data_IF_946240670610
#
_entry.id   IF_946240670610
#
_cell.length_a   1.000
_cell.length_b   1.000
_cell.length_c   1.000
_cell.angle_alpha   90.00
_cell.angle_beta   90.00
_cell.angle_gamma   90.00
#
_symmetry.space_group_name_H-M   'P 1'
#
loop_
_entity.id
_entity.type
_entity.pdbx_description
1 polymer ?
#
# COMPACT_ATOMS: atom_id res chain seq x y z
N UNK A 1 21.71 -19.95 -17.47
CA UNK A 1 22.33 -18.32 -16.79
C UNK A 1 21.65 -17.35 -17.01
N UNK A 2 21.23 -16.71 -16.28
CA UNK A 2 20.22 -15.76 -16.05
C UNK A 2 20.96 -14.23 -15.77
N UNK A 3 21.59 -13.78 -16.21
CA UNK A 3 21.96 -12.57 -15.68
C UNK A 3 20.66 -11.71 -15.84
N UNK A 4 20.64 -11.19 -14.47
CA UNK A 4 20.20 -9.78 -14.41
C UNK A 4 20.87 -8.86 -14.57
N UNK A 5 20.43 -7.44 -15.22
CA UNK A 5 20.86 -6.33 -15.19
C UNK A 5 20.70 -5.34 -13.81
N UNK A 6 21.50 -4.94 -13.25
CA UNK A 6 21.85 -3.97 -12.39
C UNK A 6 22.34 -2.07 -12.65
N UNK A 7 21.12 -1.76 -12.76
CA UNK A 7 21.58 -0.54 -12.98
C UNK A 7 22.02 1.17 -11.54
N UNK A 8 22.79 1.11 -11.56
CA UNK A 8 23.36 2.48 -10.76
C UNK A 8 23.50 3.47 -11.36
N UNK A 9 22.23 4.37 -11.13
CA UNK A 9 22.01 5.86 -12.24
C UNK A 9 22.14 7.18 -10.80
N UNK A 10 23.27 7.89 -11.28
CA UNK A 10 22.63 9.14 -11.62
C UNK A 10 23.99 10.23 -10.86
N UNK A 11 24.00 11.61 -11.34
CA UNK A 11 24.20 12.98 -11.15
C UNK A 11 23.60 13.13 -9.76
N UNK A 12 24.16 13.85 -9.38
CA UNK A 12 23.48 14.73 -7.69
C UNK A 12 22.98 16.05 -7.88
N UNK A 13 21.85 15.95 -7.20
CA UNK A 13 21.26 17.15 -6.94
C UNK A 13 21.89 18.48 -6.04
N UNK A 14 21.79 19.47 -5.66
CA UNK A 14 21.73 20.22 -4.40
C UNK A 14 20.82 21.01 -3.91
N UNK A 15 21.20 21.26 -2.41
CA UNK A 15 20.48 21.95 -1.61
C UNK A 15 21.53 22.13 -0.50
N UNK A 16 21.34 23.98 -0.23
CA UNK A 16 22.42 24.93 0.46
C UNK A 16 23.97 24.59 0.48
N UNK A 17 24.34 24.19 -0.97
CA UNK A 17 26.24 23.91 -1.69
C UNK A 17 26.01 22.62 -1.60
N UNK A 18 25.30 21.31 -0.87
CA UNK A 18 25.85 20.06 -0.31
C UNK A 18 25.03 19.10 -1.43
N UNK A 19 25.69 18.71 -1.96
CA UNK A 19 25.40 17.03 -3.12
C UNK A 19 24.23 16.65 -2.28
N UNK A 20 23.28 15.98 -3.03
CA UNK A 20 22.22 15.51 -2.56
C UNK A 20 21.89 14.10 -3.65
N UNK A 21 21.85 13.09 -3.27
CA UNK A 21 21.17 11.93 -4.20
C UNK A 21 19.63 11.77 -3.47
N UNK A 22 19.08 11.58 -4.52
CA UNK A 22 17.74 11.36 -4.54
C UNK A 22 17.14 10.08 -5.40
N UNK A 23 17.94 9.55 -6.16
CA UNK A 23 17.57 8.78 -7.67
C UNK A 23 16.86 7.43 -6.26
N UNK A 24 16.84 7.09 -5.31
CA UNK A 24 15.59 5.97 -4.60
C UNK A 24 14.20 6.90 -5.10
N UNK A 25 13.89 7.87 -4.68
CA UNK A 25 12.27 8.85 -4.75
C UNK A 25 12.48 8.69 -6.38
N UNK A 26 13.41 9.33 -7.14
CA UNK A 26 13.33 9.44 -8.88
C UNK A 26 12.99 8.26 -9.25
N UNK A 27 13.56 6.81 -8.71
CA UNK A 27 13.61 5.78 -9.66
C UNK A 27 11.91 5.41 -8.87
N UNK A 28 11.61 5.36 -8.24
CA UNK A 28 10.24 4.90 -7.53
C UNK A 28 9.44 5.53 -8.55
N UNK A 29 9.29 6.83 -9.05
CA UNK A 29 8.24 8.12 -9.51
C UNK A 29 8.40 7.48 -10.84
N UNK A 30 9.64 6.79 -11.48
CA UNK A 30 9.80 6.62 -13.06
C UNK A 30 9.24 5.52 -12.65
N UNK A 31 9.48 4.30 -12.14
CA UNK A 31 8.56 2.95 -12.15
C UNK A 31 6.90 3.20 -12.27
N UNK A 32 6.12 4.22 -11.14
CA UNK A 32 5.17 4.20 -10.73
C UNK A 32 4.90 5.06 -12.03
N UNK A 33 5.05 6.20 -12.98
CA UNK A 33 4.74 6.55 -14.31
C UNK A 33 4.37 5.31 -15.66
N UNK A 34 5.75 4.62 -15.20
CA UNK A 34 5.65 3.24 -16.67
C UNK A 34 4.92 2.14 -16.33
N UNK A 35 4.50 2.22 -15.02
CA UNK A 35 3.69 1.32 -14.81
C UNK A 35 2.13 1.12 -15.31
N UNK A 36 2.42 -0.01 -16.23
CA UNK A 36 0.68 -0.43 -17.11
C UNK A 36 -0.75 -1.73 -16.88
N UNK A 37 0.14 -2.65 -15.45
CA UNK A 37 -1.11 -3.07 -14.90
C UNK A 37 -1.25 -3.20 -13.33
N UNK A 38 -0.09 -3.31 -12.82
CA UNK A 38 -0.15 -3.31 -11.55
C UNK A 38 1.28 -2.88 -10.54
N UNK A 39 0.89 -2.49 -9.60
CA UNK A 39 2.57 -1.68 -8.42
C UNK A 39 1.81 -3.14 -7.44
N UNK A 40 2.74 -3.59 -6.32
CA UNK A 40 2.93 -4.28 -5.51
C UNK A 40 3.64 -3.42 -4.30
N UNK A 41 3.54 -3.35 -3.26
CA UNK A 41 4.31 -2.57 -2.31
C UNK A 41 4.34 -3.40 -0.80
N UNK A 42 5.00 -3.75 -0.15
CA UNK A 42 5.73 -3.95 0.85
C UNK A 42 6.05 -2.88 1.71
N UNK A 43 5.88 -1.63 2.41
CA UNK A 43 6.81 -0.86 3.51
C UNK A 43 6.05 -1.18 4.86
N UNK A 44 7.42 -0.48 5.71
CA UNK A 44 6.97 0.19 6.99
C UNK A 44 6.36 1.16 7.08
N UNK A 45 6.77 2.36 6.50
CA UNK A 45 6.11 3.96 6.48
C UNK A 45 5.32 4.02 5.06
N UNK A 46 4.17 4.59 5.04
CA UNK A 46 3.55 4.96 3.92
C UNK A 46 3.03 6.65 4.43
N UNK A 47 3.70 7.64 4.32
CA UNK A 47 3.25 8.92 4.37
C UNK A 47 4.00 10.13 3.68
N UNK A 48 3.07 10.22 1.90
CA UNK A 48 3.73 10.82 1.11
C UNK A 48 2.37 12.23 0.59
N UNK A 49 2.93 13.20 -0.31
CA UNK A 49 2.26 14.20 -1.24
C UNK A 49 1.14 15.17 -0.12
N UNK A 50 2.12 15.32 1.02
CA UNK A 50 0.85 16.23 2.00
C UNK A 50 0.62 18.06 1.24
N UNK A 51 1.37 18.02 0.08
CA UNK A 51 0.10 18.99 -0.53
C UNK A 51 -0.86 18.31 -1.06
N UNK A 52 -1.41 17.68 -1.72
CA UNK A 52 -2.78 16.86 -1.52
C UNK A 52 -3.66 16.16 -0.32
N UNK A 53 -2.68 16.68 0.65
CA UNK A 53 -3.91 16.11 1.88
C UNK A 53 -4.91 17.16 1.81
N UNK A 54 -6.30 16.50 2.49
CA UNK A 54 -7.36 17.73 2.20
C UNK A 54 -7.52 18.31 3.37
N UNK A 55 -7.04 17.92 4.71
CA UNK A 55 -6.50 18.45 6.25
C UNK A 55 -5.08 18.84 6.20
N UNK A 56 -5.24 19.80 6.36
CA UNK A 56 -3.52 21.01 6.46
C UNK A 56 -2.80 20.47 5.37
N UNK A 57 -3.32 21.28 4.06
CA UNK A 57 -2.33 21.25 2.64
C UNK A 57 -0.59 21.98 3.30
N UNK A 58 0.24 21.41 3.61
CA UNK A 58 1.87 21.49 4.60
C UNK A 58 2.50 20.64 3.38
N UNK A 59 3.79 21.03 3.68
CA UNK A 59 5.18 20.85 2.97
C UNK A 59 5.52 19.86 4.00
N UNK A 60 5.22 18.62 4.64
CA UNK A 60 5.52 17.89 5.37
C UNK A 60 6.19 16.79 4.93
N UNK A 61 5.34 16.31 3.95
CA UNK A 61 6.26 14.67 2.86
C UNK A 61 5.70 15.17 1.77
N UNK A 62 6.77 16.19 0.95
CA UNK A 62 6.78 15.90 -0.16
C UNK A 62 7.25 15.47 -0.92
N UNK A 63 7.72 14.21 -0.92
CA UNK A 63 7.94 12.99 -1.67
C UNK A 63 6.35 12.44 -2.79
N UNK A 64 6.76 12.19 -3.70
CA UNK A 64 5.71 12.29 -4.84
C UNK A 64 4.78 10.82 -4.88
N UNK A 65 5.42 10.24 -4.10
CA UNK A 65 4.97 8.33 -4.32
C UNK A 65 3.39 8.43 -4.51
N UNK A 66 2.73 8.86 -3.52
CA UNK A 66 1.26 8.89 -3.00
C UNK A 66 0.44 9.56 -4.45
N UNK A 67 1.12 10.67 -4.50
CA UNK A 67 0.47 11.58 -5.65
C UNK A 67 0.83 11.05 -6.95
N UNK A 68 1.86 10.43 -7.74
CA UNK A 68 2.04 9.64 -9.31
C UNK A 68 1.13 8.06 -9.26
N UNK A 69 1.14 7.80 -7.72
CA UNK A 69 0.43 6.27 -7.78
C UNK A 69 -1.21 6.68 -8.16
N UNK A 70 -1.70 7.56 -7.18
CA UNK A 70 -2.76 8.09 -7.65
C UNK A 70 -3.19 8.82 -8.93
N UNK A 71 -2.56 9.09 -9.63
CA UNK A 71 -2.55 10.10 -10.78
C UNK A 71 -2.38 8.73 -12.04
N UNK A 72 -1.61 7.58 -11.40
CA UNK A 72 -1.53 6.63 -12.04
C UNK A 72 -2.66 5.70 -12.72
N UNK A 73 -3.27 5.75 -11.36
CA UNK A 73 -4.55 5.07 -10.74
C UNK A 73 -6.04 5.70 -11.87
N UNK A 74 -5.58 7.30 -11.26
CA UNK A 74 -6.77 8.06 -11.58
C UNK A 74 -6.77 8.04 -13.30
N UNK A 75 -5.64 7.75 -14.09
CA UNK A 75 -5.54 7.65 -15.71
C UNK A 75 -5.99 6.51 -16.49
N UNK A 76 -5.70 5.43 -15.65
CA UNK A 76 -6.21 4.35 -16.44
C UNK A 76 -7.68 4.16 -16.08
N UNK A 77 -8.17 4.74 -14.74
CA UNK A 77 -9.88 4.34 -14.60
C UNK A 77 -10.39 5.19 -16.17
N UNK A 78 -10.04 6.58 -16.36
CA UNK A 78 -10.52 7.57 -17.20
C UNK A 78 -10.26 7.42 -18.66
N UNK A 79 -9.16 6.19 -18.97
CA UNK A 79 -9.06 5.14 -20.17
C UNK A 79 -10.00 4.48 -20.22
N UNK A 80 -10.76 3.60 -19.34
CA UNK A 80 -11.05 2.41 -18.95
C UNK A 80 -10.43 1.28 -19.09
N UNK A 81 -8.97 1.45 -19.21
CA UNK A 81 -7.90 0.81 -18.66
C UNK A 81 -8.13 -0.39 -17.03
N UNK A 82 -7.83 -1.47 -17.24
CA UNK A 82 -7.53 -2.03 -16.00
C UNK A 82 -6.14 -2.05 -15.43
N UNK A 83 -6.08 -1.52 -13.68
CA UNK A 83 -5.12 -1.43 -12.75
C UNK A 83 -5.27 -1.65 -11.59
N UNK A 84 -4.50 -1.98 -10.83
CA UNK A 84 -4.14 -1.93 -9.48
C UNK A 84 -3.03 -2.31 -8.67
N UNK A 85 -3.37 -1.69 -7.31
CA UNK A 85 -1.95 -0.99 -6.47
C UNK A 85 -2.61 -1.69 -5.06
N UNK A 86 -1.14 -2.60 -4.69
CA UNK A 86 -1.90 -3.40 -3.47
C UNK A 86 -0.86 -2.72 -2.56
N UNK A 87 -0.63 -2.48 -1.52
CA UNK A 87 0.00 -1.64 -0.46
C UNK A 87 -0.09 -2.84 1.03
N UNK A 88 1.45 -3.41 1.03
CA UNK A 88 0.78 -4.26 2.50
C UNK A 88 2.14 -2.93 4.01
N UNK A 89 1.51 -2.70 4.54
CA UNK A 89 1.85 -1.66 5.61
C UNK A 89 1.83 -2.78 6.82
N UNK A 90 2.81 -2.17 8.30
CA UNK A 90 2.40 -2.95 9.28
C UNK A 90 1.20 -2.09 10.17
N UNK A 91 0.43 -3.12 11.05
CA UNK A 91 -0.60 -1.89 11.59
C UNK A 91 -0.63 -1.12 12.24
N UNK A 92 0.71 -0.75 12.64
CA UNK A 92 0.72 0.22 13.56
C UNK A 92 2.19 0.30 13.22
N UNK A 93 3.22 1.79 13.72
CA UNK A 93 4.49 1.71 13.27
C UNK A 93 5.66 1.07 14.42
N UNK A 94 6.48 0.81 14.68
CA UNK A 94 7.38 -0.41 16.29
C UNK A 94 6.65 0.97 17.33
N UNK A 95 6.56 0.84 18.86
CA UNK A 95 6.89 1.04 19.34
C UNK A 95 4.72 1.13 20.22
N UNK A 96 4.86 2.19 21.17
CA UNK A 96 3.50 1.95 21.97
C UNK A 96 2.54 2.56 20.64
N UNK A 97 1.56 1.88 20.45
CA UNK A 97 0.83 2.45 19.50
C UNK A 97 -0.12 3.63 19.80
N UNK A 98 0.13 4.06 21.36
CA UNK A 98 -0.72 5.54 21.41
C UNK A 98 0.02 6.26 21.90
N UNK A 99 1.29 6.14 21.63
CA UNK A 99 2.66 7.34 21.93
C UNK A 99 2.51 8.16 20.64
N UNK A 100 2.65 9.45 21.51
CA UNK A 100 2.83 10.86 20.57
C UNK A 100 3.42 10.76 19.00
N UNK A 101 4.21 9.87 19.26
CA UNK A 101 5.21 9.36 18.09
C UNK A 101 4.25 8.35 16.68
N UNK A 102 3.89 7.54 17.09
CA UNK A 102 2.81 6.72 16.47
C UNK A 102 1.82 7.31 16.14
N UNK A 103 1.26 7.64 17.16
CA UNK A 103 -0.37 8.64 16.48
C UNK A 103 -0.11 9.58 15.38
N UNK A 104 1.28 10.48 15.48
CA UNK A 104 1.47 11.66 14.64
C UNK A 104 1.99 10.71 13.20
N UNK A 105 2.51 9.65 12.65
CA UNK A 105 2.73 9.53 11.69
C UNK A 105 1.65 8.07 11.09
N UNK A 106 0.60 7.89 12.49
CA UNK A 106 -0.52 7.16 11.82
C UNK A 106 -1.83 8.26 11.05
N UNK A 107 -1.42 9.72 11.54
CA UNK A 107 -2.45 11.03 11.28
C UNK A 107 -1.60 11.11 9.53
N UNK A 108 -0.69 11.17 9.50
CA UNK A 108 0.24 11.57 7.81
C UNK A 108 -0.33 10.09 7.30
N UNK A 109 0.05 9.21 7.55
CA UNK A 109 -0.87 8.18 6.75
C UNK A 109 -1.82 8.05 6.35
N UNK A 110 -3.05 8.44 7.65
CA UNK A 110 -4.28 7.90 6.95
C UNK A 110 -4.78 9.53 5.91
N UNK A 111 -3.85 10.93 6.31
CA UNK A 111 -4.01 11.63 5.30
C UNK A 111 -3.80 11.45 4.01
N UNK A 112 -2.56 10.77 3.72
CA UNK A 112 -2.31 10.28 2.44
C UNK A 112 -3.44 9.44 1.55
N UNK A 113 -3.85 8.72 2.64
CA UNK A 113 -4.52 7.63 2.06
C UNK A 113 -5.85 8.50 2.10
N UNK A 114 -6.25 9.11 2.84
CA UNK A 114 -7.38 9.77 2.19
C UNK A 114 -7.84 10.94 0.73
N UNK A 115 -6.53 11.13 0.79
CA UNK A 115 -6.19 11.91 -0.47
C UNK A 115 -6.14 11.10 -1.69
N UNK A 116 -5.77 9.59 -1.73
CA UNK A 116 -5.95 9.46 -2.54
C UNK A 116 -6.94 8.53 -2.63
N UNK A 117 -8.15 7.88 -2.15
CA UNK A 117 -8.98 7.48 -1.96
C UNK A 117 -9.82 8.19 -2.62
N UNK A 118 -9.90 9.87 -1.97
CA UNK A 118 -10.92 10.72 -2.86
C UNK A 118 -10.69 11.29 -4.27
N UNK A 119 -9.48 11.05 -4.74
CA UNK A 119 -9.14 11.62 -6.05
C UNK A 119 -9.84 10.10 -7.06
N UNK A 120 -9.27 8.74 -6.42
CA UNK A 120 -9.49 7.80 -7.04
C UNK A 120 -11.33 7.88 -7.27
N UNK A 121 -12.11 7.82 -6.18
CA UNK A 121 -13.45 7.72 -6.48
C UNK A 121 -14.22 9.02 -7.21
N UNK A 122 -13.81 10.06 -7.19
CA UNK A 122 -13.48 10.86 -8.46
C UNK A 122 -13.80 10.76 -9.56
N UNK A 123 -12.85 9.82 -9.90
CA UNK A 123 -11.99 9.60 -11.52
C UNK A 123 -13.12 8.50 -11.50
N UNK A 124 -13.28 7.73 -10.84
CA UNK A 124 -14.50 6.46 -11.10
C UNK A 124 -15.85 6.87 -11.32
N UNK A 125 -16.70 8.34 -10.75
CA UNK A 125 -17.41 9.14 -10.98
C UNK A 125 -17.91 9.79 -12.26
N UNK A 126 -16.15 10.47 -12.95
CA UNK A 126 -15.96 11.03 -14.16
C UNK A 126 -16.11 9.38 -15.37
N UNK A 127 -15.63 8.47 -15.38
CA UNK A 127 -15.48 7.24 -16.10
C UNK A 127 -17.60 7.15 -15.97
N UNK A 128 -17.93 6.48 -15.08
CA UNK A 128 -19.74 6.33 -14.83
C UNK A 128 -20.28 7.15 -15.69
N UNK A 129 -19.52 9.06 -15.82
CA UNK A 129 -20.32 9.69 -16.23
C UNK A 129 -20.45 9.64 -18.06
N UNK A 130 -19.08 9.49 -18.55
CA UNK A 130 -18.80 8.93 -19.63
C UNK A 130 -19.20 8.19 -19.92
N UNK A 131 -19.29 6.76 -19.55
CA UNK A 131 -20.29 5.63 -19.81
C UNK A 131 -21.62 5.99 -19.87
N UNK A 132 -22.07 6.49 -19.17
CA UNK A 132 -23.55 6.98 -19.35
C UNK A 132 -23.71 7.85 -20.67
N UNK A 133 -22.93 8.50 -21.38
CA UNK A 133 -23.05 9.43 -22.23
C UNK A 133 -22.26 8.80 -23.30
N UNK A 134 -21.77 8.19 -23.62
CA UNK A 134 -21.01 7.44 -24.80
C UNK A 134 -21.16 5.66 -24.74
N UNK A 135 -21.03 5.49 -23.73
CA UNK A 135 -21.11 3.73 -23.27
C UNK A 135 -22.04 2.71 -23.84
N UNK A 136 -21.04 1.36 -24.15
CA UNK A 136 -22.71 0.64 -24.08
C UNK A 136 -23.17 0.24 -23.12
N UNK A 137 -24.69 -0.73 -22.53
CA UNK A 137 -24.94 -0.85 -22.10
C UNK A 137 -24.30 -2.06 -20.74
N UNK A 138 -23.78 -3.05 -21.32
CA UNK A 138 -22.73 -3.83 -20.57
C UNK A 138 -21.78 -2.87 -20.00
N UNK A 139 -20.97 -2.23 -20.49
CA UNK A 139 -19.92 -1.32 -20.09
C UNK A 139 -20.56 -0.49 -18.52
N UNK A 140 -21.98 -0.27 -19.01
CA UNK A 140 -22.45 0.91 -17.93
C UNK A 140 -22.25 -0.08 -16.40
N UNK A 141 -23.31 -1.35 -16.86
CA UNK A 141 -23.93 -2.46 -15.80
C UNK A 141 -22.00 -2.87 -15.04
N UNK A 142 -21.33 -3.54 -15.94
CA UNK A 142 -19.60 -3.80 -15.67
C UNK A 142 -18.85 -2.95 -14.62
N UNK A 143 -18.96 -1.42 -15.03
CA UNK A 143 -18.89 -0.22 -14.27
C UNK A 143 -19.67 0.52 -13.03
N UNK A 144 -20.85 -0.35 -12.94
CA UNK A 144 -22.06 0.12 -12.44
C UNK A 144 -21.64 0.33 -10.53
N UNK A 145 -21.10 -0.82 -10.32
CA UNK A 145 -20.25 -1.11 -8.81
C UNK A 145 -19.21 -1.44 -8.41
N UNK A 146 -18.11 -0.55 -9.41
CA UNK A 146 -16.60 -0.52 -8.88
C UNK A 146 -16.58 0.64 -8.05
N UNK A 147 -15.57 0.15 -6.91
CA UNK A 147 -15.16 1.26 -5.99
C UNK A 147 -13.88 1.18 -6.46
N UNK A 148 -13.44 1.90 -5.05
CA UNK A 148 -12.16 2.66 -5.02
C UNK A 148 -10.96 1.44 -4.63
N UNK A 149 -11.73 0.87 -3.94
CA UNK A 149 -10.98 -0.92 -3.33
C UNK A 149 -10.91 -1.59 -4.69
N UNK A 150 -11.29 -1.26 -5.30
CA UNK A 150 -11.00 -1.98 -7.15
C UNK A 150 -9.59 -2.11 -7.47
N UNK A 151 -9.40 -0.63 -7.30
CA UNK A 151 -8.01 -0.37 -7.46
C UNK A 151 -6.84 0.34 -7.04
N UNK A 152 -7.06 0.72 -5.54
CA UNK A 152 -6.26 0.55 -4.86
C UNK A 152 -6.60 -0.46 -3.05
N UNK A 153 -5.73 -0.86 -2.66
CA UNK A 153 -6.00 -1.60 -1.29
C UNK A 153 -4.80 -1.25 -0.40
N UNK A 154 -5.14 -1.49 0.86
CA UNK A 154 -4.27 -1.30 2.12
C UNK A 154 -4.53 -2.45 2.75
N UNK A 155 -3.11 -3.13 2.99
CA UNK A 155 -3.41 -4.11 3.92
C UNK A 155 -2.42 -4.02 5.26
N UNK A 156 -2.76 -5.16 6.01
CA UNK A 156 -1.65 -5.46 7.39
C UNK A 156 -1.89 -6.46 7.68
N UNK A 157 -0.44 -6.88 8.49
CA UNK A 157 -0.78 -8.67 8.44
C UNK A 157 -0.69 -8.50 9.73
N UNK A 158 -0.98 -10.00 10.38
CA UNK A 158 -1.82 -10.20 11.47
C UNK A 158 -1.77 -11.33 12.17
N UNK A 159 -1.51 -12.41 13.16
CA UNK A 159 -1.75 -13.35 13.75
C UNK A 159 -2.45 -13.71 14.82
N UNK A 160 -2.77 -15.11 14.86
CA UNK A 160 -3.82 -15.59 15.85
C UNK A 160 -3.54 -16.81 16.12
N UNK A 161 -3.69 -17.43 17.49
CA UNK A 161 -3.15 -18.59 17.88
C UNK A 161 -3.58 -18.84 19.10
N UNK A 162 -3.97 -20.61 18.88
CA UNK A 162 -4.91 -21.15 19.94
C UNK A 162 -3.31 -21.24 21.14
N UNK A 163 -3.99 -21.60 22.31
CA UNK A 163 -2.85 -21.86 23.20
C UNK A 163 -2.23 -22.85 23.18
N UNK A 164 -1.11 -22.90 22.53
CA UNK A 164 0.24 -23.67 22.50
C UNK A 164 1.46 -23.15 23.38
N UNK A 165 2.14 -23.72 24.49
CA UNK A 165 3.30 -23.32 25.23
C UNK A 165 2.97 -22.05 26.35
N UNK A 166 3.54 -21.69 27.10
CA UNK A 166 3.41 -21.36 28.23
C UNK A 166 2.26 -19.95 28.20
N UNK A 167 1.52 -19.66 29.09
CA UNK A 167 0.83 -18.62 29.43
C UNK A 167 1.56 -17.44 29.51
N UNK A 168 1.31 -16.47 28.87
CA UNK A 168 2.12 -15.25 28.50
C UNK A 168 1.43 -14.02 29.18
N UNK A 169 1.77 -13.10 29.45
CA UNK A 169 1.29 -12.13 30.44
C UNK A 169 0.42 -10.98 29.69
N UNK A 170 -0.46 -9.95 30.39
CA UNK A 170 -1.90 -9.86 30.25
C UNK A 170 -2.48 -9.61 28.83
N UNK A 171 -2.69 -9.06 28.35
CA UNK A 171 -4.32 -8.75 27.33
C UNK A 171 -4.03 -10.05 25.87
N UNK A 172 -2.50 -10.05 26.25
CA UNK A 172 -2.04 -10.74 24.39
C UNK A 172 -2.08 -12.37 25.26
N UNK A 173 -2.53 -12.80 26.09
CA UNK A 173 -2.59 -14.15 26.69
C UNK A 173 -4.30 -14.69 26.64
N UNK A 174 -4.41 -13.50 26.61
CA UNK A 174 -6.11 -13.78 26.88
C UNK A 174 -6.62 -13.88 25.49
N UNK A 175 -6.46 -12.73 24.24
CA UNK A 175 -6.68 -12.43 22.83
C UNK A 175 -5.89 -13.51 22.06
N UNK A 176 -4.82 -13.54 22.34
CA UNK A 176 -3.69 -14.19 21.56
C UNK A 176 -3.57 -13.94 20.05
N UNK A 177 -3.67 -12.79 20.14
CA UNK A 177 -3.76 -12.10 18.43
C UNK A 177 -2.62 -10.87 18.69
N UNK A 178 -1.49 -10.82 17.82
CA UNK A 178 -1.02 -9.83 17.25
C UNK A 178 -0.53 -9.34 16.01
N UNK A 179 -0.34 -8.09 15.59
CA UNK A 179 0.53 -8.07 14.44
C UNK A 179 1.40 -8.74 13.97
N UNK A 180 1.66 -8.56 12.87
CA UNK A 180 3.34 -9.44 12.12
C UNK A 180 3.66 -8.30 11.49
N UNK A 181 4.90 -8.20 12.01
CA UNK A 181 5.46 -6.33 11.49
C UNK A 181 6.20 -6.55 10.37
N UNK A 182 5.41 -5.45 9.71
CA UNK A 182 5.83 -5.06 8.25
C UNK A 182 7.00 -4.26 8.07
N UNK A 183 8.54 -4.36 8.04
CA UNK A 183 9.66 -3.70 8.12
C UNK A 183 10.10 -4.13 6.33
N UNK A 184 9.48 -4.86 5.80
CA UNK A 184 9.92 -4.51 4.22
C UNK A 184 10.09 -3.33 3.53
N UNK A 185 11.16 -2.93 2.88
CA UNK A 185 10.68 -1.99 1.97
C UNK A 185 11.04 -2.39 0.43
N UNK A 186 9.82 -2.89 -0.43
CA UNK A 186 10.04 -3.30 -1.29
C UNK A 186 9.12 -3.06 -2.57
N UNK A 187 9.21 -2.84 -3.71
CA UNK A 187 7.53 -2.78 -4.90
C UNK A 187 8.11 -3.27 -5.58
N UNK A 188 7.17 -3.87 -6.09
CA UNK A 188 6.97 -5.05 -7.52
C UNK A 188 5.79 -3.85 -8.59
N UNK A 189 6.75 -3.74 -10.05
CA UNK A 189 5.79 -2.82 -10.76
C UNK A 189 5.98 -4.13 -11.91
N UNK A 190 4.45 -4.42 -12.60
CA UNK A 190 4.14 -5.41 -13.43
C UNK A 190 4.55 -6.64 -14.08
N UNK A 191 4.91 -7.15 -12.18
CA UNK A 191 5.62 -8.51 -12.53
C UNK A 191 6.87 -8.78 -13.39
N UNK A 192 7.44 -7.54 -13.22
CA UNK A 192 8.45 -7.07 -14.20
C UNK A 192 9.82 -6.35 -13.49
N UNK A 193 9.26 -5.62 -13.47
CA UNK A 193 10.61 -4.74 -12.10
C UNK A 193 10.43 -4.98 -10.58
N UNK A 194 11.48 -5.19 -10.04
CA UNK A 194 11.13 -5.48 -8.73
C UNK A 194 12.36 -4.62 -8.07
N UNK A 195 11.92 -3.58 -6.84
CA UNK A 195 12.70 -2.60 -6.52
C UNK A 195 12.77 -2.68 -4.73
N UNK A 196 14.16 -2.63 -4.17
CA UNK A 196 14.09 -3.39 -2.92
C UNK A 196 15.11 -2.51 -1.88
N UNK A 197 15.24 -2.13 -1.03
CA UNK A 197 16.24 -1.80 -0.10
C UNK A 197 15.76 -1.51 1.58
N UNK A 198 16.51 -0.49 1.84
CA UNK A 198 16.16 0.34 2.81
C UNK A 198 15.13 1.64 2.82
N UNK A 199 15.12 1.75 1.70
CA UNK A 199 14.23 3.14 1.92
C UNK A 199 12.43 3.15 1.58
N UNK A 200 11.89 3.59 2.83
CA UNK A 200 10.69 3.64 3.09
C UNK A 200 9.48 4.48 2.54
N UNK A 201 8.39 4.86 2.22
CA UNK A 201 7.81 5.72 1.68
C UNK A 201 7.27 6.31 2.66
N UNK A 202 8.18 7.69 2.92
CA UNK A 202 8.14 8.49 3.73
C UNK A 202 9.44 9.74 3.32
N UNK A 203 9.38 10.92 3.98
CA UNK A 203 10.01 11.88 3.79
C UNK A 203 11.71 12.18 4.25
N UNK A 204 11.66 11.23 5.23
CA UNK A 204 12.79 10.53 5.86
C UNK A 204 14.13 10.19 4.71
N UNK A 205 13.01 8.97 4.35
CA UNK A 205 14.20 7.66 3.28
C UNK A 205 14.26 8.88 2.03
N UNK A 206 13.08 9.74 1.35
CA UNK A 206 13.11 9.93 0.33
C UNK A 206 13.48 11.20 0.08
N UNK A 207 14.36 12.08 0.88
CA UNK A 207 14.55 13.50 0.56
C UNK A 207 15.94 13.42 0.06
N UNK A 208 16.69 12.49 0.06
CA UNK A 208 17.97 12.35 -0.41
C UNK A 208 18.98 13.17 1.08
N UNK A 209 18.50 13.85 1.81
CA UNK A 209 19.55 15.05 2.60
C UNK A 209 19.10 14.63 4.10
N UNK A 210 18.34 13.69 4.48
CA UNK A 210 18.03 13.34 5.61
C UNK A 210 18.65 11.72 6.39
N UNK A 211 18.05 10.73 5.97
CA UNK A 211 18.71 9.18 6.35
C UNK A 211 19.41 8.95 5.36
N UNK A 212 20.32 8.15 5.38
CA UNK A 212 21.17 7.51 4.17
C UNK A 212 20.51 6.00 3.75
N UNK A 213 19.67 5.99 2.81
CA UNK A 213 19.35 4.53 2.31
C UNK A 213 20.07 4.59 0.94
N UNK A 214 19.72 2.81 0.85
CA UNK A 214 20.35 1.97 -0.72
C UNK A 214 18.68 1.18 -0.85
N UNK A 215 18.95 1.46 -2.50
CA UNK A 215 17.91 0.52 -3.28
C UNK A 215 18.26 0.03 -4.44
N UNK A 216 17.75 -1.01 -4.95
CA UNK A 216 18.35 -2.17 -6.01
C UNK A 216 16.78 -1.83 -6.82
N UNK A 217 17.05 -1.89 -7.82
CA UNK A 217 16.03 -2.08 -8.77
C UNK A 217 16.81 -3.73 -9.96
N UNK A 218 16.05 -4.22 -9.99
CA UNK A 218 16.00 -5.80 -11.05
C UNK A 218 15.17 -5.93 -11.81
N UNK A 219 15.49 -6.11 -13.21
CA UNK A 219 14.47 -6.71 -13.83
C UNK A 219 15.39 -8.10 -15.14
N UNK A 220 14.76 -8.52 -15.92
CA UNK A 220 15.16 -9.55 -16.75
C UNK A 220 14.97 -9.13 -17.88
N UNK A 221 15.58 -8.59 -18.95
CA UNK A 221 15.38 -8.01 -20.20
C UNK A 221 14.56 -8.49 -21.25
N UNK A 222 14.40 -9.96 -21.09
CA UNK A 222 13.47 -10.98 -21.79
C UNK A 222 11.73 -10.52 -21.28
N UNK A 223 12.12 -10.65 -19.71
CA UNK A 223 10.58 -10.89 -19.08
C UNK A 223 9.99 -9.16 -19.12
N UNK A 224 9.71 -8.45 -19.86
CA UNK A 224 9.41 -6.86 -19.67
C UNK A 224 7.68 -6.50 -19.57
N UNK A 225 7.33 -5.86 -19.22
CA UNK A 225 5.65 -5.98 -19.26
C UNK A 225 5.34 -4.64 -19.99
N UNK A 226 4.86 -5.11 -21.51
CA UNK A 226 4.18 -3.83 -21.93
C UNK A 226 2.25 -4.08 -21.90
N UNK A 227 1.84 -3.27 -22.50
CA UNK A 227 0.16 -2.71 -22.22
C UNK A 227 -0.51 -3.78 -22.42
N UNK A 228 0.14 -4.72 -23.69
CA UNK A 228 -0.97 -5.43 -24.01
C UNK A 228 -0.11 -7.25 -23.39
N UNK A 229 1.04 -7.11 -22.78
CA UNK A 229 1.63 -8.57 -21.98
C UNK A 229 2.05 -8.36 -20.55
N UNK A 230 1.57 -9.37 -19.90
CA UNK A 230 2.25 -9.41 -18.09
C UNK A 230 3.71 -10.17 -18.34
N UNK A 231 4.23 -9.65 -17.59
CA UNK A 231 5.72 -10.65 -17.61
C UNK A 231 5.61 -11.90 -16.39
N UNK A 232 6.41 -12.60 -17.29
CA UNK A 232 6.33 -13.93 -16.35
C UNK A 232 7.46 -14.70 -16.17
N UNK A 233 8.15 -13.62 -15.78
CA UNK A 233 9.94 -14.15 -15.27
C UNK A 233 9.92 -14.54 -13.70
N UNK A 234 11.50 -14.47 -13.15
CA UNK A 234 11.35 -14.51 -11.79
C UNK A 234 10.57 -13.45 -11.11
N UNK A 235 10.87 -12.31 -11.22
CA UNK A 235 9.81 -11.45 -10.63
C UNK A 235 8.61 -11.54 -10.41
N UNK A 236 7.82 -11.93 -11.43
CA UNK A 236 6.29 -12.63 -11.74
C UNK A 236 5.94 -14.31 -10.14
N UNK A 237 7.18 -14.90 -10.46
CA UNK A 237 7.31 -16.08 -9.26
C UNK A 237 7.35 -15.00 -7.99
N UNK A 238 8.41 -14.11 -8.06
CA UNK A 238 8.56 -14.15 -6.58
C UNK A 238 7.42 -12.91 -6.61
N UNK A 239 6.72 -12.48 -6.80
CA UNK A 239 5.28 -11.62 -6.53
C UNK A 239 4.35 -13.02 -6.08
N UNK A 240 4.15 -14.01 -6.90
CA UNK A 240 3.10 -15.23 -6.54
C UNK A 240 3.55 -15.91 -5.36
N UNK A 241 4.77 -15.70 -4.72
CA UNK A 241 5.29 -16.06 -3.43
C UNK A 241 4.74 -15.16 -2.40
N UNK A 242 5.03 -14.25 -2.70
CA UNK A 242 4.15 -12.88 -1.42
C UNK A 242 3.25 -13.55 -1.71
N UNK A 243 1.99 -13.57 -2.67
CA UNK A 243 0.96 -13.53 -2.63
C UNK A 243 0.31 -14.93 -1.63
N UNK A 244 1.09 -16.43 -2.23
CA UNK A 244 0.97 -17.29 -1.32
C UNK A 244 1.29 -17.05 0.12
N UNK A 245 2.14 -16.32 0.69
CA UNK A 245 2.49 -15.76 1.80
C UNK A 245 1.73 -15.40 2.56
N UNK A 246 0.96 -14.29 1.70
CA UNK A 246 0.19 -13.13 2.60
C UNK A 246 -1.64 -14.12 2.74
N UNK A 247 -1.57 -14.74 1.48
CA UNK A 247 -3.10 -15.32 1.51
C UNK A 247 -3.54 -17.08 1.58
N UNK A 248 -2.30 -17.81 1.74
CA UNK A 248 -2.50 -18.68 2.05
C UNK A 248 -2.44 -19.82 1.20
N UNK A 249 -2.82 -18.99 -0.17
CA UNK A 249 -2.87 -19.85 -1.27
C UNK A 249 -2.09 -19.33 -2.45
N UNK A 250 -2.34 -20.44 -3.31
CA UNK A 250 -1.72 -20.14 -4.75
C UNK A 250 -2.97 -20.05 -5.91
N UNK A 251 -4.18 -19.00 -6.28
CA UNK A 251 -5.25 -19.55 -7.03
C UNK A 251 -4.48 -18.66 -8.42
N UNK A 252 -5.24 -19.36 -9.58
CA UNK A 252 -5.01 -18.92 -10.82
C UNK A 252 -5.21 -17.38 -11.38
N UNK A 253 -6.43 -16.80 -10.48
CA UNK A 253 -6.66 -15.35 -10.58
C UNK A 253 -5.35 -14.64 -10.32
N UNK A 254 -4.85 -14.73 -9.21
CA UNK A 254 -3.50 -14.50 -8.91
C UNK A 254 -2.26 -14.00 -10.17
N UNK A 255 -2.55 -15.11 -10.79
CA UNK A 255 -1.57 -14.53 -12.22
C UNK A 255 -1.96 -13.41 -13.13
N UNK A 256 -2.75 -12.31 -12.62
CA UNK A 256 -3.13 -11.70 -13.47
C UNK A 256 -3.91 -10.45 -12.25
N UNK A 257 -2.57 -9.70 -11.45
CA UNK A 257 -3.34 -9.10 -10.52
C UNK A 257 -4.26 -7.91 -10.84
N UNK A 258 -3.88 -7.45 -11.77
CA UNK A 258 -4.95 -6.39 -12.15
C UNK A 258 -5.71 -6.54 -12.38
N UNK A 259 -6.51 -7.34 -12.57
CA UNK A 259 -8.13 -8.17 -12.70
C UNK A 259 -8.68 -8.29 -11.80
N UNK A 260 -10.47 -7.42 -12.17
CA UNK A 260 -11.38 -7.35 -11.13
C UNK A 260 -11.12 -8.67 -9.71
N UNK A 261 -11.43 -9.59 -10.50
CA UNK A 261 -11.45 -10.57 -9.71
C UNK A 261 -10.51 -11.14 -9.23
N UNK A 262 -9.11 -11.10 -9.61
CA UNK A 262 -7.90 -10.99 -8.24
C UNK A 262 -8.25 -9.79 -7.21
N UNK A 263 -8.38 -8.72 -7.40
CA UNK A 263 -8.54 -7.71 -6.54
C UNK A 263 -9.57 -8.42 -5.62
N UNK A 264 -10.62 -8.60 -6.14
CA UNK A 264 -11.56 -8.71 -5.12
C UNK A 264 -11.30 -10.37 -4.68
N UNK A 265 -10.89 -11.39 -4.46
CA UNK A 265 -10.53 -12.07 -4.13
C UNK A 265 -9.74 -12.15 -2.95
N UNK A 266 -8.31 -11.20 -2.97
CA UNK A 266 -7.67 -11.32 -2.28
C UNK A 266 -8.47 -10.16 -0.97
N UNK A 267 -9.02 -9.03 -1.36
CA UNK A 267 -10.21 -8.62 -0.19
C UNK A 267 -10.84 -9.41 0.32
N UNK A 268 -11.76 -10.21 -0.36
CA UNK A 268 -12.16 -10.89 0.18
C UNK A 268 -11.30 -12.45 1.27
N UNK A 269 -10.66 -12.37 1.42
CA UNK A 269 -9.68 -13.53 1.90
C UNK A 269 -9.16 -12.73 2.97
N UNK A 270 -8.89 -11.47 3.05
CA UNK A 270 -8.27 -10.53 4.19
C UNK A 270 -9.61 -10.00 5.05
N UNK A 271 -10.62 -9.59 4.16
CA UNK A 271 -11.99 -9.38 4.95
C UNK A 271 -12.18 -10.77 5.94
N UNK A 272 -12.29 -12.06 5.27
CA UNK A 272 -12.56 -13.14 5.93
C UNK A 272 -11.56 -13.33 7.09
N UNK A 273 -10.34 -12.95 7.04
CA UNK A 273 -9.50 -12.98 7.75
C UNK A 273 -9.51 -11.70 9.69
N UNK A 274 -9.99 -10.97 8.74
CA UNK A 274 -10.23 -9.51 9.60
C UNK A 274 -10.70 -9.91 10.34
N UNK A 275 -12.16 -10.94 10.44
CA UNK A 275 -13.01 -10.93 11.00
C UNK A 275 -12.74 -12.21 11.90
N UNK A 276 -11.99 -13.09 11.56
CA UNK A 276 -11.40 -13.78 12.83
C UNK A 276 -10.42 -13.11 13.76
N UNK A 277 -9.29 -11.89 13.43
CA UNK A 277 -8.77 -11.70 14.12
C UNK A 277 -9.51 -10.93 15.26
N UNK A 278 -10.59 -10.16 15.02
CA UNK A 278 -11.31 -8.84 15.35
C UNK A 278 -12.33 -10.04 16.53
N UNK A 279 -13.19 -10.95 16.26
CA UNK A 279 -14.07 -11.97 17.20
C UNK A 279 -13.70 -12.31 18.52
N UNK A 280 -14.61 -12.05 19.76
CA UNK A 280 -14.48 -12.39 20.69
C UNK A 280 -13.46 -13.65 21.43
N UNK A 281 -13.62 -14.81 20.49
CA UNK A 281 -13.28 -16.49 20.86
C UNK A 281 -12.06 -16.40 19.78
N UNK A 282 -11.34 -17.00 20.72
CA UNK A 282 -9.98 -17.53 20.51
C UNK A 282 -9.77 -18.31 19.24
N UNK A 283 -9.14 -17.45 18.14
CA UNK A 283 -9.34 -18.76 17.25
C UNK A 283 -7.76 -18.97 16.26
N UNK A 284 -7.86 -19.92 15.48
CA UNK A 284 -6.35 -19.63 14.48
C UNK A 284 -6.45 -19.31 13.12
N UNK A 285 -5.35 -17.88 12.94
CA UNK A 285 -5.04 -17.87 11.73
C UNK A 285 -4.37 -18.39 10.49
N UNK A 286 -4.95 -19.04 9.97
CA UNK A 286 -4.02 -19.82 8.37
C UNK A 286 -3.11 -18.61 7.65
N UNK A 287 -3.36 -17.69 7.28
CA UNK A 287 -2.58 -16.73 7.00
C UNK A 287 -2.54 -15.22 7.62
N UNK A 288 -1.82 -14.39 6.94
CA UNK A 288 -1.62 -13.31 7.90
C UNK A 288 -2.42 -12.02 7.55
N UNK A 289 -2.85 -12.38 6.06
CA UNK A 289 -3.56 -11.07 5.80
C UNK A 289 -4.97 -10.53 6.36
N UNK A 290 -4.74 -9.17 6.37
CA UNK A 290 -5.72 -8.56 6.68
C UNK A 290 -5.86 -7.04 5.98
N UNK A 291 -7.26 -6.53 5.79
CA UNK A 291 -7.07 -5.19 5.45
C UNK A 291 -6.59 -4.46 7.00
N UNK A 292 -6.06 -3.38 5.78
CA UNK A 292 -5.45 -2.11 6.50
C UNK A 292 -6.86 -1.40 7.20
N UNK A 293 -7.10 -1.21 9.02
CA UNK A 293 -8.50 -1.49 9.28
C UNK A 293 -8.96 -0.04 8.96
N UNK A 294 -9.40 0.45 7.81
CA UNK A 294 -10.42 1.38 7.55
C UNK A 294 -11.35 0.85 6.94
N UNK A 295 -12.66 1.64 6.44
CA UNK A 295 -13.22 1.59 5.69
C UNK A 295 -13.26 2.79 4.88
N UNK A 296 -13.83 2.46 3.48
CA UNK A 296 -13.69 3.17 2.37
C UNK A 296 -14.90 3.09 1.68
N UNK A 297 -15.53 4.53 1.24
CA UNK A 297 -17.16 4.79 1.02
C UNK A 297 -17.12 4.69 -0.69
N UNK A 298 -18.24 4.61 -1.45
CA UNK A 298 -18.37 5.03 -2.71
C UNK A 298 -17.33 6.06 -2.96
N UNK A 299 -17.72 7.50 -1.99
CA UNK A 299 -16.99 8.59 -2.31
C UNK A 299 -16.01 9.15 -2.08
N UNK A 300 -15.03 7.66 -1.67
CA UNK A 300 -13.15 7.79 -1.33
C UNK A 300 -13.42 8.16 0.51
N UNK A 301 -14.12 8.24 1.09
CA UNK A 301 -14.40 9.41 2.57
C UNK A 301 -13.52 7.99 3.20
N UNK A 302 -12.46 7.81 4.32
CA UNK A 302 -11.74 6.84 4.84
C UNK A 302 -12.45 7.63 6.21
N UNK A 303 -13.06 5.96 6.63
CA UNK A 303 -13.75 6.02 8.46
C UNK A 303 -12.54 4.87 8.63
N UNK A 304 -12.28 4.98 9.98
CA UNK A 304 -11.47 3.00 10.76
C UNK A 304 -12.48 2.17 10.67
N UNK A 305 -12.02 1.23 10.71
CA UNK A 305 -12.65 0.14 11.03
C UNK A 305 -13.61 -0.31 11.78
N UNK A 306 -13.25 -0.29 13.36
CA UNK A 306 -13.71 -0.71 14.19
C UNK A 306 -14.59 0.61 14.93
N UNK A 307 -15.61 0.10 15.74
CA UNK A 307 -16.90 0.98 16.23
C UNK A 307 -16.01 1.86 16.86
N UNK A 308 -14.96 1.73 18.42
CA UNK A 308 -14.00 1.98 18.63
C UNK A 308 -13.70 3.02 17.87
N UNK A 309 -13.32 3.29 17.06
CA UNK A 309 -12.13 3.82 16.31
C UNK A 309 -10.85 3.56 16.37
N UNK A 310 -10.23 2.75 17.32
CA UNK A 310 -9.20 1.87 17.87
C UNK A 310 -8.79 0.53 17.52
N UNK A 311 -7.64 0.43 17.26
CA UNK A 311 -6.84 -0.83 16.55
C UNK A 311 -7.17 -1.79 18.41
N UNK A 312 -7.64 -3.33 17.71
CA UNK A 312 -7.69 -4.29 18.30
C UNK A 312 -6.95 -4.26 19.64
N UNK A 313 -7.22 -4.21 20.96
CA UNK A 313 -6.66 -4.53 22.18
C UNK A 313 -5.53 -3.50 22.66
N UNK A 314 -5.92 -2.16 22.19
CA UNK A 314 -5.25 -0.90 22.28
C UNK A 314 -5.99 0.10 22.56
N UNK A 315 -5.43 1.60 23.18
CA UNK A 315 -5.80 2.58 23.14
C UNK A 315 -5.96 3.71 21.99
N UNK A 316 -5.16 3.24 20.95
CA UNK A 316 -4.65 3.60 20.17
C UNK A 316 -5.93 3.83 18.59
N UNK A 317 -5.98 5.50 18.54
CA UNK A 317 -6.82 5.47 17.28
C UNK A 317 -6.46 5.02 15.67
N UNK A 318 -6.58 4.84 15.09
CA UNK A 318 -6.58 3.95 14.13
C UNK A 318 -6.24 4.90 12.98
N UNK A 319 -6.82 5.95 13.00
CA UNK A 319 -6.45 7.39 11.91
C UNK A 319 -5.48 8.36 12.33
N UNK A 320 -4.68 7.60 13.50
CA UNK A 320 -3.67 8.64 14.60
C UNK A 320 -4.95 9.81 14.44
N UNK A 321 -3.68 10.75 15.63
CA UNK A 321 -3.95 11.93 15.87
C UNK A 321 -2.78 12.63 15.54
N UNK A 322 -2.70 14.27 15.25
CA UNK A 322 -1.54 15.19 15.22
C UNK A 322 -1.43 15.65 16.25
N UNK A 323 -0.07 15.58 16.84
CA UNK A 323 0.25 16.41 18.58
C UNK A 323 1.65 17.25 18.24
N UNK A 324 2.30 17.37 19.15
CA UNK A 324 3.06 18.20 19.49
C UNK A 324 4.48 17.79 19.42
N UNK A 325 4.88 17.13 18.20
CA UNK A 325 6.08 16.97 17.78
C UNK A 325 6.64 17.89 16.67
N UNK A 326 7.83 18.06 16.88
CA UNK A 326 8.22 18.92 15.24
C UNK A 326 8.53 17.94 13.80
N UNK A 327 7.58 18.36 13.59
CA UNK A 327 7.35 18.00 11.87
C UNK A 327 8.51 16.80 11.30
N UNK A 328 9.71 17.23 11.69
CA UNK A 328 10.95 16.66 10.64
C UNK A 328 10.96 15.18 11.43
N UNK A 329 10.52 15.07 12.95
CA UNK A 329 10.35 14.04 13.36
C UNK A 329 9.88 12.66 12.81
N UNK A 330 8.74 12.76 12.28
CA UNK A 330 7.69 11.71 12.04
C UNK A 330 7.00 11.69 10.64
N UNK A 331 8.06 12.73 9.55
CA UNK A 331 7.66 12.89 8.25
C UNK A 331 9.02 12.06 7.58
#
# INVERSE_FOLDING_TARGET
GHSSSLEFNRSLDHKRATKIDSSAHKGLIHHIRNAQHTIYMETQFFLSSSFLWPEQKTSLCCNLVAAEMTFKICSKIEAGERFSAYIVLPMWSEGLPNSLSVQNILACQSYSMRAMYKRIAQSIQRRRNILASEGTQQEIEDFKDIMPTDYLNFYCLATRERKQGPTGIGLLSQTRRHLVYVHSKLTIVDDAILLCGSVNINQRSLDGSRDSELYMGSWQPDHLATKDYVAHGAVHGFRLHCFAHLTGAMEECFRLPSSLECVRRVNALATANWRRYIQTEVCEMAYPVVPYPIKIDRNGDVAPATESGKFPDTNADILGSIGTLPKFLFT
#
